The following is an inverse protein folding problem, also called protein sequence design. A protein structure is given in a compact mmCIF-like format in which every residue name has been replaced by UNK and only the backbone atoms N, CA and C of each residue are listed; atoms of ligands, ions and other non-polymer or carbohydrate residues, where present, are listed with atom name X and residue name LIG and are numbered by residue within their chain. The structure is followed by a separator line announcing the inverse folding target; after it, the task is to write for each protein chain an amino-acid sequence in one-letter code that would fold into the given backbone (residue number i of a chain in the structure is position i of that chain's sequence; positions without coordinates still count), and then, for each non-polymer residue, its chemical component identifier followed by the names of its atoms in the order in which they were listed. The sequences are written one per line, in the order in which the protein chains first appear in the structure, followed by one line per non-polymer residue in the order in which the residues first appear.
data_IF_203032585734
#
_entry.id   IF_203032585734
#
_cell.length_a   1.000
_cell.length_b   1.000
_cell.length_c   1.000
_cell.angle_alpha   90.00
_cell.angle_beta   90.00
_cell.angle_gamma   90.00
#
_symmetry.space_group_name_H-M   'P 1'
#
loop_
_entity.id
_entity.type
_entity.pdbx_description
1 polymer ?
#
# COMPACT_ATOMS: atom_id res chain seq x y z
N UNK A 1 1.33 13.87 -31.84
CA UNK A 1 1.56 14.79 -30.46
C UNK A 1 1.20 13.74 -29.28
N UNK A 2 1.92 13.23 -28.58
CA UNK A 2 1.34 12.58 -27.45
C UNK A 2 1.19 13.46 -26.33
N UNK A 3 -0.28 13.22 -25.85
CA UNK A 3 -0.19 14.31 -24.81
C UNK A 3 0.04 13.20 -23.79
N UNK A 4 1.16 13.58 -22.97
CA UNK A 4 1.42 13.41 -21.58
C UNK A 4 0.59 14.30 -20.47
N UNK A 5 -0.43 13.94 -20.29
CA UNK A 5 -1.16 15.01 -18.81
C UNK A 5 0.32 14.80 -18.29
N UNK A 6 0.31 16.13 -16.97
CA UNK A 6 1.01 15.66 -15.72
C UNK A 6 0.41 15.04 -14.77
N UNK A 7 0.72 14.05 -14.26
CA UNK A 7 0.24 13.81 -13.50
C UNK A 7 0.18 14.34 -11.77
N UNK A 8 -0.46 14.85 -11.27
CA UNK A 8 -0.32 15.77 -10.22
C UNK A 8 -0.29 14.81 -9.47
N UNK A 9 1.28 14.37 -8.49
CA UNK A 9 1.60 13.85 -7.45
C UNK A 9 1.01 14.98 -6.52
N UNK A 10 -0.28 14.65 -5.88
CA UNK A 10 -0.90 15.22 -5.02
C UNK A 10 0.38 15.11 -3.58
N UNK A 11 0.80 15.96 -2.57
CA UNK A 11 2.30 15.61 -1.98
C UNK A 11 1.70 14.91 -1.20
N UNK A 12 2.60 13.40 -1.18
CA UNK A 12 2.09 12.21 -0.58
C UNK A 12 2.24 12.84 0.70
N UNK A 13 1.40 12.86 2.02
CA UNK A 13 1.96 12.81 3.29
C UNK A 13 2.62 11.90 3.71
N UNK A 14 3.70 11.51 3.97
CA UNK A 14 4.77 10.37 4.48
C UNK A 14 4.38 10.20 5.49
N UNK A 15 4.20 11.72 6.65
CA UNK A 15 4.24 11.31 8.06
C UNK A 15 2.70 10.78 8.35
N UNK A 16 1.73 10.98 7.18
CA UNK A 16 0.62 10.10 7.38
C UNK A 16 -0.04 8.91 6.75
N UNK A 17 1.34 8.65 5.93
CA UNK A 17 1.25 7.44 5.83
C UNK A 17 2.44 6.21 6.72
N UNK A 18 2.98 6.85 7.54
CA UNK A 18 3.86 6.23 8.69
C UNK A 18 2.75 6.26 10.06
N UNK A 19 2.29 7.29 10.08
CA UNK A 19 1.08 6.33 11.25
C UNK A 19 0.10 5.81 11.44
N UNK A 20 0.18 4.90 9.75
CA UNK A 20 -0.68 3.64 9.56
C UNK A 20 -0.23 2.10 10.56
N UNK A 21 -1.03 1.63 11.84
CA UNK A 21 -0.74 0.68 11.99
C UNK A 21 -0.85 -0.55 12.39
N UNK A 22 -0.88 -0.50 10.58
CA UNK A 22 -0.81 -2.25 9.80
C UNK A 22 0.12 -2.55 9.36
N UNK A 23 0.80 -3.79 10.64
CA UNK A 23 2.10 -4.41 9.66
C UNK A 23 2.37 -4.68 8.13
N UNK A 24 3.52 -3.56 8.15
CA UNK A 24 3.87 -3.50 6.55
C UNK A 24 4.57 -4.67 5.89
N UNK A 25 5.13 -6.03 7.17
CA UNK A 25 5.16 -7.06 7.12
C UNK A 25 4.10 -8.38 6.36
N UNK A 26 2.76 -7.83 7.50
CA UNK A 26 2.03 -8.44 6.79
C UNK A 26 0.92 -8.49 5.52
N UNK A 27 1.42 -7.44 5.28
CA UNK A 27 0.71 -7.05 3.81
C UNK A 27 2.00 -7.04 2.69
N UNK A 28 3.46 -6.63 3.02
CA UNK A 28 3.95 -7.49 1.89
C UNK A 28 3.69 -9.02 1.65
N UNK A 29 3.66 -9.85 3.05
CA UNK A 29 3.18 -11.38 2.81
C UNK A 29 1.86 -11.88 2.44
N UNK A 30 1.07 -10.93 1.95
CA UNK A 30 -0.60 -10.81 1.26
C UNK A 30 0.05 -10.44 -0.09
N UNK A 31 0.22 -9.74 -0.53
CA UNK A 31 1.00 -8.98 -1.97
C UNK A 31 1.93 -10.33 -2.65
N UNK A 32 2.71 -11.02 -1.35
CA UNK A 32 3.41 -12.09 -2.30
C UNK A 32 2.40 -13.74 -2.44
N UNK A 33 0.98 -13.55 -2.28
CA UNK A 33 0.02 -14.66 -2.37
C UNK A 33 0.22 -14.81 -3.98
N UNK A 34 0.24 -13.30 -4.48
CA UNK A 34 0.38 -13.27 -6.18
C UNK A 34 1.27 -13.78 -6.59
N UNK A 35 1.58 -15.02 -7.44
CA UNK A 35 2.57 -15.83 -8.03
C UNK A 35 3.26 -15.15 -9.06
N UNK A 36 2.58 -14.05 -9.76
CA UNK A 36 3.29 -13.29 -10.63
C UNK A 36 3.65 -11.80 -10.07
N UNK A 37 3.50 -11.68 -8.71
CA UNK A 37 4.46 -10.32 -8.28
C UNK A 37 5.68 -10.46 -8.02
N UNK A 38 6.63 -9.82 -8.98
CA UNK A 38 8.00 -9.66 -8.79
C UNK A 38 8.45 -8.68 -7.69
N UNK A 39 9.22 -8.14 -7.51
CA UNK A 39 10.00 -7.07 -6.62
C UNK A 39 8.45 -6.05 -6.44
N UNK A 40 8.50 -5.73 -4.76
CA UNK A 40 7.64 -4.82 -4.30
C UNK A 40 8.73 -3.71 -4.12
N UNK A 41 8.66 -2.59 -4.65
CA UNK A 41 9.24 -1.16 -3.57
C UNK A 41 8.94 -1.27 -2.25
N UNK A 42 9.59 -0.48 -1.59
CA UNK A 42 9.26 -0.01 -0.02
C UNK A 42 8.20 1.09 -0.32
N UNK A 43 8.25 1.98 -0.61
CA UNK A 43 7.35 2.83 -1.22
C UNK A 43 6.12 2.30 -1.72
N UNK A 44 5.77 1.05 -2.50
CA UNK A 44 4.85 0.72 -3.08
C UNK A 44 4.01 -0.04 -1.79
N UNK A 45 5.22 -0.32 -1.08
CA UNK A 45 4.62 -1.24 0.21
C UNK A 45 3.55 -0.49 1.64
N UNK A 46 4.22 0.59 1.44
CA UNK A 46 3.64 1.83 2.12
C UNK A 46 2.30 2.82 1.98
N UNK A 47 2.19 2.55 0.83
CA UNK A 47 0.83 2.99 -0.13
C UNK A 47 -0.03 2.13 -0.03
N UNK A 48 -0.01 1.00 -0.54
CA UNK A 48 -0.60 -0.52 -0.57
C UNK A 48 -1.34 -0.50 1.38
N UNK A 49 -0.17 -0.45 2.27
CA UNK A 49 -0.82 -0.85 3.49
C UNK A 49 -1.57 0.60 3.95
N UNK A 50 -1.23 2.11 3.47
CA UNK A 50 -2.62 2.84 3.69
C UNK A 50 -3.67 3.06 2.86
N UNK A 51 -3.73 2.25 1.63
CA UNK A 51 -4.84 1.96 0.85
C UNK A 51 -5.45 0.90 1.75
N UNK A 52 -4.97 0.02 2.11
CA UNK A 52 -5.50 -1.08 2.89
C UNK A 52 -6.61 -0.55 3.96
N UNK A 53 -6.12 0.44 4.59
CA UNK A 53 -6.67 1.00 6.09
C UNK A 53 -8.01 2.15 5.18
N UNK A 54 -7.80 2.34 4.13
CA UNK A 54 -9.04 3.42 3.65
C UNK A 54 -10.09 2.87 3.20
N UNK A 55 -9.84 1.58 2.86
CA UNK A 55 -10.51 0.94 1.98
C UNK A 55 -11.63 -0.28 2.93
N UNK A 56 -11.54 0.44 4.43
CA UNK A 56 -12.51 0.02 5.52
C UNK A 56 -12.24 -1.89 5.50
N UNK A 57 -10.98 -2.36 4.84
CA UNK A 57 -10.89 -4.12 5.06
C UNK A 57 -10.94 -3.65 6.80
N UNK A 58 -11.45 -4.58 7.65
CA UNK A 58 -11.39 -5.16 9.07
C UNK A 58 -10.73 -5.59 9.48
N UNK A 59 -9.86 -4.93 10.46
CA UNK A 59 -8.36 -5.78 10.91
C UNK A 59 -8.63 -6.83 11.27
N UNK A 60 -9.86 -7.33 11.85
CA UNK A 60 -9.96 -8.92 12.04
C UNK A 60 -9.56 -10.02 11.59
N UNK A 61 -9.81 -9.62 10.12
CA UNK A 61 -9.62 -10.72 9.23
C UNK A 61 -7.61 -10.96 8.83
N UNK A 62 -6.72 -9.76 9.61
CA UNK A 62 -5.06 -9.86 9.35
C UNK A 62 -4.41 -10.35 10.45
N UNK A 63 -5.26 -10.09 11.61
CA UNK A 63 -4.80 -10.37 13.29
C UNK A 63 -4.66 -11.96 13.26
N UNK A 64 -5.65 -12.66 12.44
CA UNK A 64 -6.13 -14.54 13.05
C UNK A 64 -5.13 -15.14 11.77
N UNK A 65 -4.24 -14.42 10.85
CA UNK A 65 -3.82 -15.27 9.99
C UNK A 65 -2.13 -15.24 9.83
#
# INVERSE_FOLDING_TARGET
MSNEEPIEVDAVDLEDMLKCNLPTSRVKKICRLDPDLGMIASDALLFVTKATVSTGFSYCSLSEM
#
